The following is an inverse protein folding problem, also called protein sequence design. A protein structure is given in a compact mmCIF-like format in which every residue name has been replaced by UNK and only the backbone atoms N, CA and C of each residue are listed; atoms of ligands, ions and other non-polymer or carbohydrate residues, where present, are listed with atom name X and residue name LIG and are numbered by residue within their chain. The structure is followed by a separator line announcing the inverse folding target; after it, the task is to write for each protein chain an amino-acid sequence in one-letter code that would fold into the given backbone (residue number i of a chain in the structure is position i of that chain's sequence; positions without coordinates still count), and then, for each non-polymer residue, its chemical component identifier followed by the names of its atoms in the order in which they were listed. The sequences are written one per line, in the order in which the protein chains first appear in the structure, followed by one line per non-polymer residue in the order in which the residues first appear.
data_IF_099127844522
#
_entry.id   IF_099127844522
#
_cell.length_a   1.000
_cell.length_b   1.000
_cell.length_c   1.000
_cell.angle_alpha   90.00
_cell.angle_beta   90.00
_cell.angle_gamma   90.00
#
_symmetry.space_group_name_H-M   'P 1'
#
loop_
_entity.id
_entity.type
_entity.pdbx_description
1 polymer ?
#
# COMPACT_ATOMS: atom_id res chain seq x y z
N UNK A 1 31.85 -26.10 -9.35
CA UNK A 1 31.16 -25.91 -10.35
C UNK A 1 29.45 -25.38 -10.03
N UNK A 2 29.21 -24.73 -9.58
CA UNK A 2 28.05 -24.76 -8.93
C UNK A 2 27.27 -23.17 -9.27
N UNK A 3 28.09 -22.55 -9.99
CA UNK A 3 27.53 -20.75 -10.39
C UNK A 3 26.69 -21.03 -11.77
N UNK A 4 27.19 -21.95 -12.78
CA UNK A 4 25.98 -21.55 -13.99
C UNK A 4 24.74 -22.11 -14.31
N UNK A 5 24.09 -22.92 -13.02
CA UNK A 5 22.52 -22.89 -12.84
C UNK A 5 21.70 -21.75 -12.65
N UNK A 6 21.80 -21.16 -12.31
CA UNK A 6 21.57 -20.50 -11.21
C UNK A 6 21.27 -19.10 -12.45
N UNK A 7 22.21 -18.69 -13.20
CA UNK A 7 21.97 -17.81 -14.06
C UNK A 7 20.77 -18.46 -15.69
N UNK A 8 20.91 -19.62 -15.83
CA UNK A 8 19.99 -20.17 -16.78
C UNK A 8 18.89 -19.94 -16.42
N UNK A 9 18.72 -20.56 -15.23
CA UNK A 9 17.19 -20.56 -14.50
C UNK A 9 16.87 -18.95 -14.31
N UNK A 10 17.61 -18.03 -13.91
CA UNK A 10 16.84 -16.20 -14.25
C UNK A 10 16.57 -16.24 -15.43
N UNK A 11 17.57 -16.73 -16.56
CA UNK A 11 16.99 -16.18 -17.62
C UNK A 11 16.02 -16.80 -18.28
N UNK A 12 15.57 -17.78 -17.74
CA UNK A 12 14.31 -18.62 -18.51
C UNK A 12 13.51 -18.53 -17.31
N UNK A 13 13.10 -17.77 -16.44
CA UNK A 13 12.27 -16.98 -15.44
C UNK A 13 11.85 -16.28 -16.14
N UNK A 14 12.43 -15.20 -16.46
CA UNK A 14 12.37 -13.64 -16.78
C UNK A 14 11.64 -14.42 -18.47
N UNK A 15 11.89 -15.04 -19.46
CA UNK A 15 11.70 -15.33 -20.55
C UNK A 15 9.94 -15.77 -20.16
N UNK A 16 9.52 -16.68 -19.48
CA UNK A 16 8.50 -17.29 -19.00
C UNK A 16 7.68 -16.30 -18.83
N UNK A 17 7.91 -14.94 -17.99
CA UNK A 17 7.13 -14.39 -17.37
C UNK A 17 6.84 -13.17 -18.46
N UNK A 18 7.67 -12.84 -19.38
CA UNK A 18 8.15 -11.99 -20.59
C UNK A 18 6.79 -12.57 -21.58
N UNK A 19 6.92 -13.52 -22.40
CA UNK A 19 5.85 -14.88 -23.02
C UNK A 19 4.44 -14.84 -22.04
N UNK A 20 4.86 -14.97 -21.21
CA UNK A 20 2.76 -15.32 -20.83
C UNK A 20 2.40 -13.88 -20.75
N UNK A 21 3.44 -12.19 -20.14
CA UNK A 21 2.30 -11.22 -20.61
C UNK A 21 2.02 -10.95 -22.01
N UNK A 22 2.85 -11.65 -22.89
CA UNK A 22 2.83 -11.06 -24.32
C UNK A 22 1.54 -11.88 -24.62
N UNK A 23 1.28 -13.15 -24.32
CA UNK A 23 0.16 -13.94 -24.46
C UNK A 23 -1.42 -13.53 -24.30
N UNK A 24 -1.33 -13.04 -22.80
CA UNK A 24 -2.35 -12.50 -21.82
C UNK A 24 -2.61 -11.16 -22.69
N UNK A 25 -1.47 -10.59 -22.94
CA UNK A 25 -1.81 -8.86 -23.66
C UNK A 25 -3.02 -9.07 -25.05
N UNK A 26 -2.39 -10.21 -25.97
CA UNK A 26 -2.69 -10.43 -27.61
C UNK A 26 -4.35 -11.21 -27.23
N UNK A 27 -4.77 -11.90 -25.92
CA UNK A 27 -5.66 -12.66 -25.43
C UNK A 27 -6.85 -11.35 -25.34
N UNK A 28 -6.02 -10.55 -23.93
CA UNK A 28 -7.57 -9.38 -23.78
C UNK A 28 -7.24 -8.35 -24.66
N UNK A 29 -6.26 -7.77 -25.58
CA UNK A 29 -6.47 -6.93 -26.98
C UNK A 29 -7.03 -7.27 -27.76
N UNK A 30 -7.22 -8.08 -28.47
CA UNK A 30 -7.44 -8.84 -29.51
C UNK A 30 -8.69 -9.86 -29.56
N UNK A 31 -8.75 -10.04 -28.60
CA UNK A 31 -10.10 -11.45 -28.25
C UNK A 31 -9.89 -12.34 -28.72
N UNK A 32 -8.49 -12.51 -28.67
CA UNK A 32 -7.93 -14.34 -29.09
C UNK A 32 -8.39 -15.23 -28.43
N UNK A 33 -8.75 -16.34 -29.03
CA UNK A 33 -8.40 -17.75 -28.23
C UNK A 33 -6.81 -17.88 -28.55
N UNK A 34 -6.50 -18.77 -26.89
CA UNK A 34 -5.48 -19.09 -26.56
C UNK A 34 -4.74 -19.63 -27.55
N UNK A 35 -5.44 -20.48 -28.76
CA UNK A 35 -4.59 -21.41 -29.31
C UNK A 35 -4.53 -20.68 -30.76
N UNK A 36 -4.53 -18.79 -31.24
CA UNK A 36 -4.93 -18.14 -31.91
C UNK A 36 -3.58 -17.45 -31.46
N UNK A 37 -3.22 -16.67 -30.21
CA UNK A 37 -2.38 -15.98 -29.51
C UNK A 37 -1.05 -17.24 -29.88
N UNK A 38 -1.00 -17.96 -29.38
CA UNK A 38 -0.45 -19.22 -29.33
C UNK A 38 0.63 -18.91 -31.02
N UNK A 39 -0.12 -19.07 -31.86
CA UNK A 39 0.43 -19.08 -33.16
C UNK A 39 0.64 -17.84 -33.62
N UNK A 40 0.29 -16.58 -32.92
CA UNK A 40 1.02 -15.40 -33.13
C UNK A 40 1.91 -15.02 -32.53
N UNK A 41 2.55 -15.68 -31.26
CA UNK A 41 3.66 -15.53 -30.67
C UNK A 41 4.58 -16.66 -30.83
N UNK A 42 3.93 -17.68 -31.93
CA UNK A 42 4.76 -18.76 -32.34
C UNK A 42 5.50 -19.57 -31.53
N UNK A 43 4.34 -19.73 -30.38
CA UNK A 43 5.12 -21.07 -29.66
C UNK A 43 3.40 -22.24 -29.57
N UNK A 44 4.25 -23.43 -29.23
CA UNK A 44 3.54 -24.37 -28.91
C UNK A 44 1.87 -24.45 -28.05
N UNK A 45 1.18 -24.21 -28.97
CA UNK A 45 -0.76 -24.45 -27.80
C UNK A 45 -0.56 -25.01 -26.53
N UNK A 46 0.06 -25.94 -26.25
CA UNK A 46 0.13 -26.57 -25.22
C UNK A 46 1.10 -25.75 -24.44
N UNK A 47 1.89 -25.38 -24.22
CA UNK A 47 2.97 -24.05 -23.66
C UNK A 47 2.28 -22.85 -23.59
N UNK A 48 1.57 -22.60 -24.33
CA UNK A 48 0.87 -21.17 -24.03
C UNK A 48 -0.33 -21.11 -23.36
N UNK A 49 -0.69 -22.35 -23.45
CA UNK A 49 -2.52 -23.00 -22.53
C UNK A 49 -1.88 -23.20 -20.88
N UNK A 50 -0.58 -23.47 -21.00
CA UNK A 50 0.10 -23.98 -19.59
C UNK A 50 0.51 -22.48 -18.79
N UNK A 51 1.21 -21.98 -19.55
CA UNK A 51 1.72 -20.36 -19.32
C UNK A 51 0.00 -19.35 -18.76
N UNK A 52 -0.63 -19.02 -19.55
CA UNK A 52 -2.03 -18.70 -19.01
C UNK A 52 -2.55 -19.46 -18.05
N UNK A 53 -3.18 -20.43 -17.78
CA UNK A 53 -3.29 -21.12 -17.04
C UNK A 53 -3.07 -21.05 -15.55
N UNK A 54 -1.52 -20.95 -15.38
CA UNK A 54 -0.42 -20.67 -14.23
C UNK A 54 -0.67 -19.43 -13.85
N UNK A 55 -1.05 -18.28 -15.40
CA UNK A 55 -1.17 -16.91 -14.97
C UNK A 55 -2.25 -16.33 -13.72
N UNK A 56 -3.33 -16.66 -14.46
CA UNK A 56 -4.74 -17.31 -13.95
C UNK A 56 -4.47 -17.23 -12.88
N UNK A 57 -4.22 -18.83 -12.19
CA UNK A 57 -3.96 -19.04 -10.43
C UNK A 57 -3.18 -18.17 -10.07
N UNK A 58 -2.02 -17.46 -10.15
CA UNK A 58 -1.32 -16.40 -9.77
C UNK A 58 -2.30 -15.64 -9.07
N UNK A 59 -2.65 -14.48 -10.36
CA UNK A 59 -3.41 -13.81 -10.36
C UNK A 59 -4.73 -14.14 -9.44
N UNK A 60 -5.87 -14.86 -9.24
CA UNK A 60 -6.89 -15.40 -8.50
C UNK A 60 -6.35 -15.72 -6.73
N UNK A 61 -4.72 -16.09 -6.67
CA UNK A 61 -4.26 -16.32 -4.88
C UNK A 61 -3.69 -15.02 -4.94
N UNK A 62 -3.54 -14.26 -6.32
CA UNK A 62 -2.88 -12.38 -5.30
C UNK A 62 -4.33 -11.60 -5.42
N UNK A 63 -5.40 -12.05 -5.82
CA UNK A 63 -6.67 -11.22 -4.96
C UNK A 63 -7.07 -11.88 -3.55
N UNK A 64 -7.02 -13.20 -3.91
CA UNK A 64 -7.35 -13.79 -2.64
C UNK A 64 -6.48 -13.38 -1.48
N UNK A 65 -5.14 -13.29 -1.47
CA UNK A 65 -4.24 -12.82 -0.59
C UNK A 65 -4.64 -11.11 -0.37
N UNK A 66 -4.90 -10.54 -1.00
CA UNK A 66 -5.64 -9.34 -1.18
C UNK A 66 -6.51 -8.97 -0.36
N UNK A 67 -7.83 -10.21 -0.66
CA UNK A 67 -9.38 -9.66 0.22
C UNK A 67 -8.66 -10.27 1.61
N UNK A 68 -7.90 -10.89 2.15
CA UNK A 68 -7.30 -11.13 3.54
C UNK A 68 -7.08 -10.53 3.70
N UNK A 69 -5.79 -9.45 3.31
CA UNK A 69 -5.12 -8.95 3.87
C UNK A 69 -6.01 -7.82 4.33
N UNK A 70 -6.45 -7.41 3.34
CA UNK A 70 -7.94 -6.23 3.36
C UNK A 70 -9.04 -6.46 4.35
N UNK A 71 -9.32 -7.87 4.55
CA UNK A 71 -10.16 -7.90 5.96
C UNK A 71 -9.08 -8.41 7.00
N UNK A 72 -7.78 -8.42 7.41
CA UNK A 72 -7.06 -8.35 8.58
C UNK A 72 -7.04 -7.01 8.59
N UNK A 73 -6.99 -6.21 7.39
CA UNK A 73 -6.30 -4.20 7.67
C UNK A 73 -7.58 -3.90 8.52
N UNK A 74 -8.88 -4.15 7.76
CA UNK A 74 -10.74 -3.79 8.35
C UNK A 74 -10.56 -4.44 9.67
N UNK A 75 -10.18 -5.26 10.28
CA UNK A 75 -10.52 -6.04 11.36
C UNK A 75 -9.32 -4.65 12.31
N UNK A 76 -8.22 -4.46 12.19
CA UNK A 76 -7.52 -3.79 12.50
C UNK A 76 -8.23 -2.21 12.65
N UNK A 77 -8.64 -1.54 12.05
CA UNK A 77 -9.17 -0.62 11.98
C UNK A 77 -10.99 0.25 11.41
N UNK A 78 -11.66 -0.86 12.16
CA UNK A 78 -13.44 -0.72 11.14
C UNK A 78 -13.86 0.75 11.22
N UNK A 79 -14.06 0.57 9.88
CA UNK A 79 -14.78 1.77 9.18
C UNK A 79 -13.93 2.53 8.39
N UNK A 80 -12.37 2.10 8.53
CA UNK A 80 -11.55 3.66 7.85
C UNK A 80 -11.70 3.06 5.94
N UNK A 81 -11.81 3.89 5.04
CA UNK A 81 -11.98 3.91 3.44
C UNK A 81 -10.56 3.71 3.04
N UNK A 82 -10.28 1.83 2.70
CA UNK A 82 -9.20 1.71 2.51
C UNK A 82 -9.36 1.53 1.20
N UNK A 83 -10.47 0.91 -0.04
CA UNK A 83 -10.31 1.76 -1.12
C UNK A 83 -9.64 3.57 -1.68
N UNK A 84 -9.49 4.12 -0.88
CA UNK A 84 -9.01 5.18 -1.21
C UNK A 84 -7.54 5.53 -0.86
N UNK A 85 -6.78 3.86 -0.65
CA UNK A 85 -5.48 4.10 -0.41
C UNK A 85 -4.64 4.13 -1.64
N UNK A 86 -3.83 4.18 -1.91
CA UNK A 86 -2.57 3.43 -3.24
C UNK A 86 -2.07 2.78 -2.71
N UNK A 87 -1.42 1.52 -3.25
CA UNK A 87 -0.84 0.31 -3.29
C UNK A 87 0.41 0.82 -2.08
N UNK A 88 1.12 1.83 -2.33
CA UNK A 88 2.40 2.08 -1.55
C UNK A 88 2.21 2.57 -0.22
N UNK A 89 0.56 2.74 -0.07
CA UNK A 89 -0.12 3.22 1.51
C UNK A 89 -0.10 1.93 2.04
N UNK A 90 -1.53 0.79 1.26
CA UNK A 90 -1.27 -0.26 2.00
C UNK A 90 -0.05 -1.23 2.82
N UNK A 91 1.11 -1.05 1.69
CA UNK A 91 2.63 -2.14 1.88
C UNK A 91 2.69 -1.60 3.07
N UNK A 92 2.91 0.20 2.90
CA UNK A 92 3.45 0.82 4.18
C UNK A 92 2.93 0.27 5.39
N UNK A 93 1.34 0.17 5.04
CA UNK A 93 0.20 -0.30 6.80
C UNK A 93 0.90 -1.50 7.30
N UNK A 94 0.94 -2.69 6.09
CA UNK A 94 0.94 -4.48 5.97
C UNK A 94 2.16 -4.38 6.64
N UNK A 95 3.67 -3.74 6.24
CA UNK A 95 4.98 -3.82 6.71
C UNK A 95 4.97 -3.09 8.02
N UNK A 96 3.83 -2.78 8.97
CA UNK A 96 4.17 -2.46 9.84
C UNK A 96 5.07 -1.04 9.67
N UNK A 97 5.40 -0.24 9.32
CA UNK A 97 6.39 1.13 8.90
C UNK A 97 4.95 2.36 9.32
N UNK A 98 3.86 2.46 9.14
CA UNK A 98 2.97 3.37 8.73
C UNK A 98 1.48 2.85 9.54
N UNK A 99 0.88 4.00 9.58
CA UNK A 99 -0.36 3.80 10.57
C UNK A 99 -1.92 4.73 9.45
N UNK A 100 -2.77 3.81 9.74
CA UNK A 100 -4.06 5.36 9.44
C UNK A 100 -3.85 6.53 10.14
N UNK A 101 -4.26 7.80 9.54
CA UNK A 101 -4.15 9.05 10.54
C UNK A 101 -5.64 9.16 11.15
N UNK A 102 -6.34 8.17 11.15
CA UNK A 102 -7.54 7.84 11.85
C UNK A 102 -7.80 7.44 12.96
N UNK A 103 -6.80 6.65 13.21
CA UNK A 103 -6.45 6.00 14.83
C UNK A 103 -5.79 7.31 15.09
N UNK A 104 -4.93 7.92 14.33
CA UNK A 104 -4.38 8.92 16.01
C UNK A 104 -5.12 10.32 16.07
N UNK A 105 -6.39 10.36 15.19
CA UNK A 105 -6.84 11.49 15.27
C UNK A 105 -8.03 11.26 16.44
N UNK A 106 -8.30 9.80 16.11
CA UNK A 106 -9.38 9.31 17.51
C UNK A 106 -8.65 9.47 19.04
N UNK A 107 -7.74 9.24 18.65
CA UNK A 107 -6.89 9.24 20.11
C UNK A 107 -6.44 10.78 20.92
N UNK A 108 -6.33 11.58 19.41
CA UNK A 108 -6.15 13.03 19.73
C UNK A 108 -7.68 13.90 20.60
N UNK A 109 -8.50 13.29 19.57
CA UNK A 109 -10.11 13.66 20.37
C UNK A 109 -10.40 13.08 21.67
N UNK A 110 -10.31 11.58 22.04
CA UNK A 110 -10.28 11.68 23.15
C UNK A 110 -9.32 11.64 24.38
N UNK A 111 -8.26 12.30 24.15
CA UNK A 111 -7.18 12.98 24.83
C UNK A 111 -7.75 14.79 25.16
N UNK A 112 -8.32 14.98 23.94
CA UNK A 112 -9.12 16.19 23.79
C UNK A 112 -10.15 16.84 25.21
N UNK A 113 -11.03 15.63 24.71
CA UNK A 113 -12.27 15.54 25.91
C UNK A 113 -11.97 15.27 26.93
N UNK A 114 -10.66 14.29 27.54
CA UNK A 114 -10.14 14.19 29.27
C UNK A 114 -9.25 15.26 29.40
N UNK A 115 -8.84 16.37 28.43
CA UNK A 115 -7.36 17.43 29.23
C UNK A 115 -8.68 18.35 29.18
N UNK A 116 -9.29 18.45 27.95
CA UNK A 116 -10.04 19.46 27.36
C UNK A 116 -9.00 20.80 26.71
N UNK A 117 -8.31 20.07 26.34
CA UNK A 117 -6.93 20.93 26.21
C UNK A 117 -7.24 21.01 24.20
N UNK A 118 -6.65 21.77 23.49
CA UNK A 118 -6.47 21.47 21.74
C UNK A 118 -5.21 20.85 20.99
N UNK A 119 -5.57 21.08 19.84
CA UNK A 119 -4.44 20.22 19.13
C UNK A 119 -3.58 21.07 19.14
N UNK A 120 -3.37 22.64 19.64
CA UNK A 120 -2.27 23.49 19.66
C UNK A 120 -1.65 23.23 20.33
N UNK A 121 -1.81 23.13 21.91
CA UNK A 121 -1.11 22.58 23.34
C UNK A 121 -0.16 21.15 23.04
N UNK A 122 -0.74 20.55 22.25
CA UNK A 122 -0.29 19.30 21.61
C UNK A 122 0.81 19.12 21.17
N UNK A 123 0.69 20.09 19.75
CA UNK A 123 1.50 20.91 18.50
C UNK A 123 2.72 21.39 19.30
N UNK A 124 2.70 22.25 20.40
CA UNK A 124 3.61 22.83 21.64
C UNK A 124 3.97 21.83 22.53
N UNK A 125 3.61 21.14 22.72
CA UNK A 125 4.41 19.77 23.55
C UNK A 125 5.20 18.88 22.42
N UNK A 126 4.66 18.32 21.61
CA UNK A 126 5.53 18.34 20.24
C UNK A 126 7.32 18.94 19.71
N UNK A 127 6.90 20.54 19.81
CA UNK A 127 7.63 21.57 19.80
C UNK A 127 7.61 21.69 18.07
N UNK A 128 6.71 21.25 17.90
CA UNK A 128 5.72 21.58 16.19
C UNK A 128 4.81 22.63 16.14
N UNK A 129 4.23 23.29 14.76
CA UNK A 129 3.70 24.33 14.61
C UNK A 129 2.03 24.06 14.38
N UNK A 130 0.85 23.73 15.46
CA UNK A 130 -0.42 24.07 15.16
C UNK A 130 -0.56 22.87 13.85
N UNK A 131 -0.77 24.21 12.83
CA UNK A 131 -0.94 23.96 11.45
C UNK A 131 0.34 23.12 10.62
N UNK A 132 1.36 22.82 11.28
CA UNK A 132 2.11 20.92 11.20
C UNK A 132 1.56 20.21 11.34
N UNK A 133 1.31 19.67 12.76
CA UNK A 133 0.43 18.72 13.10
C UNK A 133 -0.21 18.28 12.68
N UNK A 134 -1.54 19.34 12.36
CA UNK A 134 -2.74 19.13 11.63
C UNK A 134 -3.03 18.92 9.99
N UNK A 135 -2.33 19.02 9.46
CA UNK A 135 -1.26 18.76 7.96
C UNK A 135 -0.56 17.32 7.83
N UNK A 136 -0.06 16.97 9.03
CA UNK A 136 0.61 15.68 9.60
C UNK A 136 -0.55 14.58 9.59
N UNK A 137 -1.99 14.76 10.61
CA UNK A 137 -3.05 14.34 10.93
C UNK A 137 -3.98 14.14 9.71
N UNK A 138 -3.74 14.79 8.51
CA UNK A 138 -4.32 15.27 7.44
C UNK A 138 -5.74 16.24 7.58
N UNK A 139 -5.70 16.22 8.68
CA UNK A 139 -7.02 17.48 8.94
C UNK A 139 -6.58 18.50 8.28
N UNK A 140 -5.44 18.95 7.45
CA UNK A 140 -5.43 20.03 6.61
C UNK A 140 -4.50 19.90 5.56
N UNK A 141 -5.14 20.35 4.50
CA UNK A 141 -4.42 19.75 3.29
C UNK A 141 -3.18 20.23 2.75
N UNK A 142 -1.96 19.22 2.41
CA UNK A 142 -0.53 19.96 1.97
C UNK A 142 -1.02 20.52 0.71
N UNK A 143 -0.35 21.81 0.81
CA UNK A 143 -0.20 22.59 -0.40
C UNK A 143 0.60 22.36 -1.52
N UNK A 144 -0.17 22.16 -2.42
CA UNK A 144 0.45 22.24 -3.59
C UNK A 144 1.88 22.60 -3.80
N UNK A 145 2.75 21.82 -4.32
CA UNK A 145 4.25 22.18 -4.31
C UNK A 145 5.08 21.75 -5.63
N UNK A 146 5.39 21.95 -6.05
CA UNK A 146 6.55 22.22 -7.48
C UNK A 146 8.09 21.27 -6.55
N UNK A 147 8.44 20.20 -7.14
CA UNK A 147 9.68 19.43 -6.70
C UNK A 147 10.51 18.56 -8.11
N UNK A 148 11.93 19.38 -8.37
CA UNK A 148 12.33 18.62 -9.27
C UNK A 148 11.21 18.95 -10.64
N UNK A 149 11.08 20.10 -10.60
CA UNK A 149 10.29 19.78 -11.98
C UNK A 149 9.19 19.51 -12.21
N UNK A 150 8.93 18.69 -10.95
CA UNK A 150 7.17 17.73 -10.88
C UNK A 150 5.91 18.73 -10.29
N UNK A 151 4.87 18.72 -10.45
CA UNK A 151 4.19 19.53 -9.80
C UNK A 151 3.39 18.44 -9.18
N UNK A 152 3.30 18.46 -7.49
CA UNK A 152 2.35 17.75 -6.86
C UNK A 152 1.14 18.15 -6.56
N UNK A 153 0.11 18.06 -6.67
CA UNK A 153 -1.56 18.64 -6.18
C UNK A 153 -1.56 18.81 -4.89
N UNK A 154 -2.39 19.30 -4.14
CA UNK A 154 -2.68 19.35 -3.00
C UNK A 154 -2.94 18.22 -2.47
N UNK A 155 -3.30 17.87 -1.55
CA UNK A 155 -3.74 16.46 -0.78
C UNK A 155 -4.17 16.48 0.52
N UNK A 156 -4.64 15.44 1.12
CA UNK A 156 -4.34 15.18 2.54
C UNK A 156 -3.85 14.01 2.84
N UNK A 157 -2.92 13.97 3.57
CA UNK A 157 -1.72 13.18 4.71
C UNK A 157 -3.62 12.12 4.61
N UNK A 158 -3.12 10.41 4.42
CA UNK A 158 -4.28 9.87 4.84
C UNK A 158 -3.15 8.66 5.75
N UNK A 159 -1.99 8.56 6.00
CA UNK A 159 -1.15 7.96 7.22
C UNK A 159 -0.31 8.49 6.99
N UNK A 160 0.27 8.40 8.84
CA UNK A 160 1.62 8.77 9.57
C UNK A 160 2.68 7.33 9.67
N UNK A 161 3.80 7.67 9.97
CA UNK A 161 4.68 6.91 10.43
C UNK A 161 4.94 6.40 11.54
N UNK A 162 4.65 5.44 11.65
CA UNK A 162 4.61 4.86 13.07
C UNK A 162 5.95 5.21 14.05
N UNK A 163 6.68 6.17 13.94
CA UNK A 163 8.16 6.60 14.54
C UNK A 163 6.77 8.17 15.21
N UNK A 164 6.34 8.79 13.95
CA UNK A 164 5.71 9.64 13.93
C UNK A 164 4.54 9.54 15.24
N UNK A 165 3.73 8.54 14.70
CA UNK A 165 2.91 8.50 15.62
C UNK A 165 2.58 8.10 17.15
N UNK A 166 4.03 7.77 17.36
CA UNK A 166 4.66 7.08 18.48
C UNK A 166 4.74 8.42 19.40
N UNK A 167 5.59 9.43 18.84
CA UNK A 167 5.45 10.86 19.70
C UNK A 167 4.57 11.30 19.88
N UNK A 168 3.42 11.44 18.80
CA UNK A 168 1.99 11.96 19.34
C UNK A 168 1.91 11.37 20.55
N UNK A 169 1.61 10.15 20.29
CA UNK A 169 0.86 8.85 21.59
C UNK A 169 1.70 9.28 22.87
N UNK A 170 3.04 9.43 22.76
CA UNK A 170 3.87 9.82 23.95
C UNK A 170 3.97 10.96 24.37
N UNK A 171 3.32 12.14 23.82
CA UNK A 171 2.72 13.32 24.09
C UNK A 171 1.38 13.52 24.66
N UNK A 172 0.70 12.37 24.22
CA UNK A 172 -0.74 12.39 25.08
C UNK A 172 -0.47 12.11 26.29
N UNK A 173 0.67 11.44 26.72
CA UNK A 173 0.92 10.54 27.48
C UNK A 173 -0.01 9.62 28.11
N UNK A 174 0.18 8.78 26.17
CA UNK A 174 -0.46 7.28 26.37
C UNK A 174 0.77 6.51 26.63
N UNK A 175 1.19 5.44 27.32
CA UNK A 175 1.66 4.61 27.12
C UNK A 175 2.13 3.63 25.72
N UNK A 176 3.03 3.47 25.02
CA UNK A 176 3.25 2.51 23.94
C UNK A 176 2.84 1.97 23.45
N UNK A 177 2.73 0.96 24.48
CA UNK A 177 1.54 -0.39 24.44
C UNK A 177 0.68 -0.53 24.14
N UNK A 178 -0.35 0.85 24.92
CA UNK A 178 -1.79 0.78 24.90
C UNK A 178 -2.31 1.31 23.02
N UNK A 179 -1.32 1.75 22.11
CA UNK A 179 -1.48 2.14 20.67
C UNK A 179 -1.03 0.39 19.94
N UNK A 180 -0.23 -0.22 20.75
CA UNK A 180 0.11 -1.53 19.75
C UNK A 180 -1.09 -2.49 20.61
N UNK A 181 -2.20 -2.72 20.71
CA UNK A 181 -3.31 -3.46 20.63
C UNK A 181 -3.56 -4.63 19.52
N UNK A 182 -2.29 -4.56 18.35
CA UNK A 182 -2.43 -4.74 17.21
C UNK A 182 -0.77 -6.37 17.55
#
# INVERSE_FOLDING_TARGET
MAVTDSANKQLSLGGAQALTGELVALIERDRLSVAQAARSAGVPVAVASRLVQLHAIELEAADTELAERLEDIERQCPGEDWWSYSNRQHNAIFEGSAIPNRIVRELIEAWQQRTEQGTGTLAANLGIGDEALRRSLGMVDVPRRVKYGRRYPARRQKTITVEAASRIVRALGIPPCEVCGL
#
